data_IF_111283844426
#
_entry.id   IF_111283844426
#
_cell.length_a   1.000
_cell.length_b   1.000
_cell.length_c   1.000
_cell.angle_alpha   90.00
_cell.angle_beta   90.00
_cell.angle_gamma   90.00
#
_symmetry.space_group_name_H-M   'P 1'
#
loop_
_entity.id
_entity.type
_entity.pdbx_description
1 polymer ?
#
# COMPACT_ATOMS: atom_id res chain seq x y z
N UNK A 1 -23.96 5.02 -14.37
CA UNK A 1 -23.70 4.75 -12.99
C UNK A 1 -21.89 5.40 -12.71
N UNK A 2 -22.58 6.73 -10.99
CA UNK A 2 -21.44 6.97 -10.68
C UNK A 2 -20.16 5.87 -10.35
N UNK A 3 -19.13 5.81 -10.90
CA UNK A 3 -18.32 4.98 -10.11
C UNK A 3 -18.09 5.75 -8.24
N UNK A 4 -18.04 4.35 -7.82
CA UNK A 4 -17.44 4.47 -6.57
C UNK A 4 -16.32 4.22 -6.11
N UNK A 5 -15.30 5.35 -5.55
CA UNK A 5 -13.96 4.70 -5.65
C UNK A 5 -13.49 4.64 -4.39
N UNK A 6 -13.05 3.45 -4.17
CA UNK A 6 -12.40 2.87 -2.49
C UNK A 6 -10.76 3.80 -2.18
N UNK A 7 -11.06 4.32 -0.95
CA UNK A 7 -9.86 5.16 -0.74
C UNK A 7 -9.54 5.12 0.97
N UNK A 8 -8.18 4.90 1.19
CA UNK A 8 -7.74 5.40 2.51
C UNK A 8 -7.11 6.80 2.38
N UNK A 9 -7.22 7.05 4.02
CA UNK A 9 -6.43 8.15 4.09
C UNK A 9 -4.55 8.38 3.88
N UNK A 10 -4.41 7.97 2.76
CA UNK A 10 -2.87 8.29 2.82
C UNK A 10 -2.32 8.96 1.79
N UNK A 11 -1.60 10.18 1.96
CA UNK A 11 -1.24 11.19 1.07
C UNK A 11 -0.65 11.10 -0.41
N UNK A 12 -0.28 9.67 -0.81
CA UNK A 12 -0.15 9.23 -1.75
C UNK A 12 -1.76 9.25 -2.91
N UNK A 13 -2.73 9.18 -1.85
CA UNK A 13 -3.87 9.69 -2.81
C UNK A 13 -3.70 11.04 -3.59
N UNK A 14 -2.86 11.85 -2.75
CA UNK A 14 -3.15 13.40 -2.96
C UNK A 14 -3.74 13.97 -4.24
N UNK A 15 -3.49 13.11 -5.75
CA UNK A 15 -3.90 13.34 -6.97
C UNK A 15 -5.63 13.10 -7.22
N UNK A 16 -6.05 11.83 -6.71
CA UNK A 16 -7.02 11.63 -6.73
C UNK A 16 -8.25 12.38 -6.06
N UNK A 17 -7.67 13.02 -5.08
CA UNK A 17 -8.41 13.62 -3.81
C UNK A 17 -8.71 15.54 -5.00
N UNK A 18 -7.18 15.93 -5.04
CA UNK A 18 -7.29 17.22 -6.34
C UNK A 18 -8.29 16.94 -7.64
N UNK A 19 -8.25 15.67 -7.97
CA UNK A 19 -9.14 15.20 -9.42
C UNK A 19 -10.80 15.56 -8.99
N UNK A 20 -11.13 14.89 -7.61
CA UNK A 20 -12.55 14.60 -7.09
C UNK A 20 -12.98 16.33 -6.53
N UNK A 21 -11.88 16.55 -6.06
CA UNK A 21 -12.59 18.12 -5.64
C UNK A 21 -12.37 19.21 -7.19
N UNK A 22 -11.75 19.20 -7.95
CA UNK A 22 -11.88 19.81 -9.01
C UNK A 22 -13.36 19.69 -10.11
N UNK A 23 -12.82 18.14 -10.89
CA UNK A 23 -14.02 17.64 -11.91
C UNK A 23 -15.44 17.09 -10.89
N UNK A 24 -15.60 16.30 -9.66
CA UNK A 24 -15.97 15.22 -9.38
C UNK A 24 -16.41 14.26 -9.66
N UNK A 25 -17.42 13.75 -10.82
CA UNK A 25 -18.05 12.87 -11.61
C UNK A 25 -17.61 11.28 -11.12
N UNK A 26 -17.19 10.99 -9.85
CA UNK A 26 -17.35 9.88 -8.99
C UNK A 26 -17.57 10.07 -7.75
N UNK A 27 -17.83 8.99 -6.67
CA UNK A 27 -17.92 9.20 -5.55
C UNK A 27 -16.97 8.76 -4.86
N UNK A 28 -16.16 9.10 -3.56
CA UNK A 28 -15.02 8.58 -2.78
C UNK A 28 -15.62 7.74 -1.19
N UNK A 29 -15.49 6.91 -1.22
CA UNK A 29 -15.52 6.36 -0.35
C UNK A 29 -14.73 6.01 0.74
N UNK A 30 -14.25 6.18 2.03
CA UNK A 30 -13.02 6.40 2.49
C UNK A 30 -13.18 4.55 3.24
N UNK A 31 -12.14 3.63 3.31
CA UNK A 31 -11.91 2.90 3.66
C UNK A 31 -10.76 2.59 5.21
N UNK A 32 -11.21 3.30 6.07
CA UNK A 32 -10.08 3.33 7.09
C UNK A 32 -9.55 2.00 7.81
N UNK A 33 -10.03 0.87 7.29
CA UNK A 33 -9.20 -0.33 7.05
C UNK A 33 -8.13 -0.89 5.89
N UNK A 34 -8.24 0.49 5.18
CA UNK A 34 -6.40 0.17 4.39
C UNK A 34 -6.94 -0.88 3.31
N UNK A 35 -6.46 -1.47 2.74
CA UNK A 35 -6.52 -2.00 1.35
C UNK A 35 -7.44 -3.27 1.78
N UNK A 36 -7.51 -4.21 3.32
CA UNK A 36 -7.89 -5.04 3.06
C UNK A 36 -9.76 -4.81 3.34
N UNK A 37 -9.73 -3.26 3.73
CA UNK A 37 -10.90 -2.85 3.67
C UNK A 37 -11.88 -2.58 2.42
N UNK A 38 -10.94 -2.38 1.57
CA UNK A 38 -11.48 -2.20 0.29
C UNK A 38 -11.79 -2.95 -0.56
N UNK A 39 -10.89 -4.81 -0.38
CA UNK A 39 -11.18 -5.80 -0.84
C UNK A 39 -12.42 -6.22 -0.26
N UNK A 40 -12.46 -5.87 0.91
CA UNK A 40 -13.92 -6.45 1.67
C UNK A 40 -15.19 -5.67 1.00
N UNK A 41 -15.06 -4.40 0.74
CA UNK A 41 -15.89 -3.58 -0.23
C UNK A 41 -15.92 -3.76 -1.47
N UNK A 42 -15.08 -3.89 -2.30
CA UNK A 42 -15.10 -4.41 -3.45
C UNK A 42 -15.87 -5.98 -3.66
N UNK A 43 -15.92 -6.82 -2.44
CA UNK A 43 -16.74 -8.20 -2.75
C UNK A 43 -18.08 -7.99 -2.76
N UNK A 44 -18.19 -7.08 -1.54
CA UNK A 44 -19.62 -6.41 -0.88
C UNK A 44 -20.38 -5.81 -2.06
N UNK A 45 -19.69 -5.33 -3.29
CA UNK A 45 -20.22 -4.42 -4.25
C UNK A 45 -20.49 -3.01 -3.66
N UNK A 46 -19.38 -2.61 -2.50
CA UNK A 46 -20.32 -1.01 -2.47
C UNK A 46 -19.15 -0.12 -2.74
N UNK A 47 -17.87 -0.37 -3.16
CA UNK A 47 -17.08 0.29 -4.48
C UNK A 47 -17.18 -0.28 -5.61
N UNK A 48 -16.38 0.12 -6.67
CA UNK A 48 -16.67 -0.13 -7.77
C UNK A 48 -14.80 -0.58 -8.12
N UNK A 49 -14.18 0.82 -8.00
CA UNK A 49 -12.59 0.68 -7.93
C UNK A 49 -11.86 1.15 -7.01
N UNK A 50 -10.65 0.34 -6.72
CA UNK A 50 -9.87 1.02 -5.61
C UNK A 50 -8.07 1.23 -5.98
N UNK A 51 -7.77 2.15 -5.00
CA UNK A 51 -6.49 2.40 -5.13
C UNK A 51 -5.48 1.79 -3.76
N UNK A 52 -4.60 0.65 -3.83
CA UNK A 52 -4.32 -0.09 -2.90
C UNK A 52 -2.83 -0.79 -3.22
N UNK A 53 -2.67 -0.94 -2.19
CA UNK A 53 -1.34 -2.00 -2.37
C UNK A 53 -0.86 -2.99 -3.10
N UNK A 54 0.29 -2.65 -4.09
CA UNK A 54 0.53 -3.85 -4.83
C UNK A 54 0.19 -5.18 -4.23
N UNK A 55 0.98 -5.47 -3.15
CA UNK A 55 1.44 -7.07 -2.62
C UNK A 55 -0.30 -7.34 -2.20
N UNK A 56 -1.06 -6.64 -1.92
CA UNK A 56 -2.46 -7.35 -0.59
C UNK A 56 -3.10 -7.22 -2.06
N UNK A 57 -3.06 -6.38 -3.61
CA UNK A 57 -4.01 -6.92 -4.24
C UNK A 57 -3.82 -8.03 -5.38
N UNK A 58 -2.51 -8.40 -5.36
CA UNK A 58 -1.98 -9.69 -5.96
C UNK A 58 -2.08 -10.74 -5.32
N UNK A 59 -1.78 -10.87 -3.82
CA UNK A 59 -2.31 -11.68 -2.59
C UNK A 59 -3.57 -12.37 -3.44
N UNK A 60 -4.33 -11.35 -3.05
CA UNK A 60 -6.05 -11.38 -3.00
C UNK A 60 -6.49 -12.37 -3.98
N UNK A 61 -5.76 -12.16 -5.02
CA UNK A 61 -6.35 -12.34 -6.49
C UNK A 61 -5.43 -13.77 -6.50
N UNK A 62 -4.26 -14.15 -6.14
CA UNK A 62 -3.65 -15.20 -6.11
C UNK A 62 -4.11 -16.45 -5.32
N UNK A 63 -4.86 -15.50 -3.99
CA UNK A 63 -5.63 -16.58 -2.91
C UNK A 63 -6.87 -17.04 -3.27
N UNK A 64 -7.13 -16.56 -4.47
CA UNK A 64 -8.70 -17.14 -5.34
C UNK A 64 -9.57 -15.78 -5.21
N UNK A 65 -9.35 -14.81 -4.43
CA UNK A 65 -10.48 -13.15 -4.63
C UNK A 65 -10.79 -13.20 -6.47
N UNK A 66 -11.95 -13.18 -6.75
CA UNK A 66 -12.79 -12.79 -7.85
C UNK A 66 -13.55 -11.78 -8.11
N UNK A 67 -13.37 -11.24 -7.06
CA UNK A 67 -14.14 -9.44 -6.89
C UNK A 67 -13.36 -8.23 -7.43
N UNK A 68 -12.41 -8.65 -7.99
CA UNK A 68 -11.63 -7.65 -8.50
C UNK A 68 -10.73 -8.34 -9.31
N UNK A 69 -9.82 -7.62 -10.19
CA UNK A 69 -9.12 -7.53 -11.26
C UNK A 69 -8.01 -6.24 -10.98
N UNK A 70 -6.65 -6.46 -11.40
CA UNK A 70 -6.27 -4.86 -11.51
C UNK A 70 -6.65 -4.28 -12.78
N UNK A 71 -6.48 -3.53 -12.88
CA UNK A 71 -7.04 -2.27 -13.58
C UNK A 71 -5.57 -1.24 -14.46
N UNK A 72 -4.45 -1.39 -13.44
CA UNK A 72 -3.69 -0.18 -13.71
C UNK A 72 -2.48 -0.05 -12.55
N UNK A 73 -1.64 0.81 -13.16
CA UNK A 73 -0.49 0.91 -12.15
C UNK A 73 -0.78 2.74 -11.18
N UNK A 74 -0.10 2.71 -10.21
CA UNK A 74 -0.39 4.10 -9.37
C UNK A 74 0.91 5.05 -9.24
N UNK A 75 1.60 4.42 -8.39
CA UNK A 75 3.25 4.79 -7.78
C UNK A 75 3.79 3.66 -8.47
N UNK A 76 4.87 4.69 -9.13
CA UNK A 76 5.98 3.93 -9.69
C UNK A 76 7.42 3.40 -8.47
N UNK A 77 7.57 4.05 -7.61
CA UNK A 77 8.46 3.44 -6.83
C UNK A 77 8.24 2.95 -4.95
N UNK A 78 9.10 2.22 -5.24
CA UNK A 78 9.21 1.35 -3.87
C UNK A 78 8.01 2.38 -2.08
N UNK A 79 7.55 1.32 -1.39
CA UNK A 79 7.19 2.14 -0.21
C UNK A 79 8.36 1.52 0.70
N UNK A 80 8.64 2.94 1.74
CA UNK A 80 9.46 2.78 2.82
C UNK A 80 8.69 2.50 4.36
N UNK A 81 8.36 1.56 4.57
CA UNK A 81 7.74 1.08 5.71
C UNK A 81 8.78 1.07 7.02
N UNK A 82 8.18 1.76 7.54
CA UNK A 82 9.50 2.16 9.04
C UNK A 82 9.52 0.92 9.70
N UNK A 83 9.89 0.46 10.75
CA UNK A 83 10.18 -0.62 11.82
C UNK A 83 10.27 -0.41 12.89
N UNK A 84 8.89 -0.26 13.72
CA UNK A 84 8.46 0.56 14.91
C UNK A 84 8.69 -0.34 15.74
N UNK A 85 9.03 0.64 17.21
CA UNK A 85 8.86 -0.50 18.20
C UNK A 85 8.56 0.47 19.07
N UNK A 86 8.40 0.49 20.75
CA UNK A 86 8.12 1.13 21.91
C UNK A 86 9.06 2.57 22.33
N UNK A 87 8.74 3.49 23.18
CA UNK A 87 9.88 4.43 23.20
C UNK A 87 11.15 3.89 23.99
N UNK A 88 10.62 2.75 24.81
CA UNK A 88 11.40 2.49 26.40
C UNK A 88 11.76 1.01 25.52
N UNK A 89 11.44 0.33 24.46
CA UNK A 89 12.00 -0.97 23.81
C UNK A 89 13.59 -1.40 24.15
N UNK A 90 13.84 -2.30 24.47
CA UNK A 90 15.15 -3.17 23.93
C UNK A 90 15.50 -3.42 22.77
N UNK A 91 14.33 -3.29 21.75
CA UNK A 91 15.08 -3.97 20.56
C UNK A 91 15.74 -2.49 19.70
N UNK A 92 16.56 -2.72 19.20
CA UNK A 92 17.84 -1.83 18.92
C UNK A 92 17.94 -1.52 17.26
N UNK A 93 17.76 -2.87 16.73
CA UNK A 93 18.39 -3.75 15.54
C UNK A 93 17.64 -4.51 15.17
N UNK A 94 18.08 -4.81 13.90
CA UNK A 94 16.88 -5.94 13.13
C UNK A 94 17.35 -7.07 13.97
N UNK A 95 18.78 -7.17 14.07
CA UNK A 95 18.69 -8.85 14.72
C UNK A 95 18.78 -9.18 16.14
N UNK A 96 17.84 -7.97 16.61
CA UNK A 96 17.05 -8.15 18.07
C UNK A 96 15.88 -8.79 17.72
N UNK A 97 15.31 -8.91 16.97
CA UNK A 97 13.64 -9.02 16.16
C UNK A 97 13.71 -10.56 16.10
N UNK A 98 15.03 -11.19 15.87
CA UNK A 98 14.86 -12.69 15.48
C UNK A 98 13.74 -13.43 16.55
N UNK A 99 12.93 -14.42 15.94
CA UNK A 99 12.08 -15.02 16.58
C UNK A 99 11.09 -14.65 17.36
N UNK A 100 11.10 -13.20 17.57
CA UNK A 100 10.21 -12.16 18.42
C UNK A 100 8.70 -12.42 17.85
N UNK A 101 7.72 -11.85 18.77
CA UNK A 101 6.47 -11.49 18.32
C UNK A 101 6.03 -9.74 17.71
N UNK A 102 6.39 -10.10 16.24
CA UNK A 102 5.73 -8.98 15.85
C UNK A 102 3.95 -8.58 15.31
N UNK A 103 3.79 -7.37 15.70
CA UNK A 103 2.41 -6.66 15.63
C UNK A 103 1.88 -6.65 14.10
N UNK A 104 0.62 -6.93 13.73
CA UNK A 104 0.26 -6.82 12.21
C UNK A 104 -1.24 -6.45 12.47
N UNK A 105 -1.57 -6.11 11.21
CA UNK A 105 -3.10 -5.71 11.34
C UNK A 105 -4.32 -6.54 11.43
N UNK A 106 -4.18 -7.14 10.17
CA UNK A 106 -4.51 -8.81 9.88
C UNK A 106 -3.84 -9.53 9.09
N UNK A 107 -4.20 -10.92 9.24
CA UNK A 107 -3.60 -12.17 8.86
C UNK A 107 -3.13 -11.31 7.09
N UNK A 108 -2.45 -11.61 6.46
CA UNK A 108 -2.47 -10.81 4.69
C UNK A 108 -2.25 -9.79 4.74
N UNK A 109 -2.22 -9.06 5.71
CA UNK A 109 -1.94 -7.12 5.19
C UNK A 109 -0.49 -7.47 4.79
N UNK A 110 -0.10 -5.50 4.47
CA UNK A 110 0.93 -5.19 4.39
C UNK A 110 1.72 -5.34 5.52
N UNK A 111 1.28 -5.58 6.57
CA UNK A 111 2.33 -5.26 8.27
C UNK A 111 2.41 -6.33 8.00
N UNK A 112 2.15 -7.34 7.69
CA UNK A 112 2.82 -9.17 7.92
C UNK A 112 3.82 -9.32 6.41
N UNK A 113 3.49 -9.20 5.30
CA UNK A 113 4.38 -9.41 4.31
C UNK A 113 4.97 -8.83 4.85
N UNK A 114 5.34 -7.64 4.87
CA UNK A 114 6.21 -6.18 4.74
C UNK A 114 7.73 -7.39 5.66
N UNK A 115 6.75 -7.83 6.90
CA UNK A 115 7.88 -8.27 8.29
C UNK A 115 8.29 -9.45 7.45
N UNK A 116 7.62 -10.43 6.86
CA UNK A 116 8.08 -11.38 6.12
C UNK A 116 9.34 -11.20 4.77
N UNK A 117 8.36 -10.09 4.02
CA UNK A 117 10.32 -9.53 3.41
C UNK A 117 11.15 -8.78 4.00
N UNK A 118 10.88 -8.45 4.99
CA UNK A 118 12.43 -8.13 6.53
C UNK A 118 13.12 -9.09 6.57
N UNK A 119 12.71 -9.97 6.76
CA UNK A 119 13.26 -11.24 7.75
C UNK A 119 14.28 -12.39 6.17
N UNK A 120 13.43 -12.45 5.48
CA UNK A 120 13.77 -12.59 3.64
C UNK A 120 15.36 -11.55 3.53
N UNK A 121 14.93 -10.11 3.70
CA UNK A 121 16.48 -9.31 3.16
C UNK A 121 17.57 -9.37 4.66
N UNK A 122 17.05 -10.01 5.33
CA UNK A 122 17.77 -10.09 6.69
C UNK A 122 18.85 -11.32 6.62
N UNK A 123 18.08 -12.44 5.67
CA UNK A 123 18.62 -13.47 5.24
C UNK A 123 18.07 -14.80 6.59
N UNK A 124 17.18 -14.01 7.53
CA UNK A 124 16.93 -15.34 8.37
C UNK A 124 16.40 -16.43 8.06
N UNK A 125 17.26 -17.70 9.47
CA UNK A 125 16.28 -19.09 8.75
C UNK A 125 14.88 -19.11 9.72
N UNK A 126 14.94 -20.53 9.14
CA UNK A 126 13.65 -20.80 9.57
C UNK A 126 12.95 -21.00 11.01
N UNK A 127 14.19 -20.94 12.20
CA UNK A 127 14.31 -20.49 13.15
C UNK A 127 14.28 -19.15 13.62
N UNK A 128 14.84 -18.13 12.98
CA UNK A 128 15.12 -17.18 13.05
C UNK A 128 13.48 -16.21 12.68
N UNK A 129 12.72 -16.56 12.20
CA UNK A 129 11.42 -16.11 12.08
C UNK A 129 10.63 -15.77 13.04
N UNK A 130 10.02 -14.74 13.05
CA UNK A 130 8.79 -13.93 14.24
C UNK A 130 7.74 -14.45 13.69
N UNK A 131 6.85 -14.86 15.14
CA UNK A 131 5.52 -14.96 15.14
C UNK A 131 4.95 -13.99 14.99
N UNK A 132 3.16 -13.62 14.52
CA UNK A 132 2.60 -12.69 14.70
C UNK A 132 1.09 -12.49 15.54
N UNK A 133 1.00 -11.83 15.96
CA UNK A 133 0.00 -11.35 16.85
C UNK A 133 -1.05 -10.33 15.97
N UNK A 134 -1.84 -10.46 15.91
CA UNK A 134 -3.00 -9.57 15.17
C UNK A 134 -3.82 -8.52 16.22
N UNK A 135 -3.32 -7.15 15.73
CA UNK A 135 -3.90 -5.97 16.60
C UNK A 135 -4.76 -5.35 16.43
N UNK A 136 -5.06 -5.59 14.77
CA UNK A 136 -6.49 -4.38 14.26
C UNK A 136 -5.66 -3.37 13.56
N UNK A 137 -6.04 -2.05 14.13
CA UNK A 137 -5.87 -0.62 13.25
C UNK A 137 -4.38 -0.15 14.10
N UNK A 138 -3.85 1.20 13.47
CA UNK A 138 -2.47 1.29 13.89
C UNK A 138 -2.21 1.87 15.09
N UNK A 139 -3.71 2.10 16.40
CA UNK A 139 -3.17 2.59 17.22
C UNK A 139 -2.91 1.72 18.37
N UNK A 140 -3.94 0.14 18.03
CA UNK A 140 -3.41 -0.89 19.17
C UNK A 140 -2.30 -1.55 18.65
N UNK A 141 -1.84 -1.14 17.89
CA UNK A 141 -0.01 -1.67 17.02
C UNK A 141 0.88 -0.44 17.94
N UNK A 142 0.62 0.99 17.81
CA UNK A 142 1.71 1.38 19.04
C UNK A 142 1.12 1.07 20.18
N UNK A 143 -0.10 0.56 20.90
CA UNK A 143 -0.30 0.52 22.17
C UNK A 143 0.38 -0.78 22.93
N UNK A 144 0.62 -1.81 21.62
CA UNK A 144 1.40 -3.22 21.35
C UNK A 144 2.68 -2.88 21.88
N UNK A 145 3.33 -2.28 21.31
CA UNK A 145 4.99 -1.88 21.21
C UNK A 145 4.97 -1.21 22.73
N UNK A 146 4.39 -0.43 22.75
CA UNK A 146 4.78 0.56 24.30
C UNK A 146 4.52 -0.15 25.43
N UNK A 147 3.59 -1.43 25.52
CA UNK A 147 3.30 -2.01 26.51
C UNK A 147 4.42 -3.15 26.46
N UNK A 148 5.21 -3.96 25.17
CA UNK A 148 5.95 -4.59 25.40
C UNK A 148 5.32 -5.88 25.09
N UNK A 149 3.78 -5.68 24.76
CA UNK A 149 3.00 -6.77 23.83
C UNK A 149 3.78 -7.83 22.69
N UNK A 150 4.02 -6.85 21.62
CA UNK A 150 4.64 -7.39 20.38
C UNK A 150 5.99 -6.14 20.66
N UNK A 151 7.02 -7.06 19.89
CA UNK A 151 8.67 -6.67 19.49
C UNK A 151 8.30 -4.94 18.72
N UNK A 152 7.90 -5.34 17.59
CA UNK A 152 7.34 -4.27 16.88
C UNK A 152 6.73 -4.50 15.86
N UNK A 153 6.23 -3.50 15.21
CA UNK A 153 5.04 -3.33 13.86
C UNK A 153 5.98 -2.88 12.99
N UNK A 154 5.47 -2.77 11.45
CA UNK A 154 5.98 -2.06 10.57
C UNK A 154 4.51 -1.45 9.97
N UNK A 155 4.54 -0.37 9.85
CA UNK A 155 4.25 0.86 9.20
C UNK A 155 4.61 1.84 8.15
N UNK A 156 3.30 2.85 7.28
CA UNK A 156 4.27 3.66 6.50
C UNK A 156 5.22 4.68 6.94
N UNK A 157 6.25 5.06 6.30
CA UNK A 157 7.17 5.77 7.38
C UNK A 157 6.57 7.22 7.87
N UNK A 158 6.37 7.88 6.94
CA UNK A 158 5.69 9.24 6.58
C UNK A 158 4.29 9.41 7.74
N UNK A 159 3.44 8.24 7.43
CA UNK A 159 2.36 8.33 8.66
C UNK A 159 2.70 8.05 9.79
N UNK A 160 3.60 7.47 9.75
CA UNK A 160 3.96 6.84 11.27
C UNK A 160 4.88 8.27 12.00
N UNK A 161 5.95 8.55 11.31
CA UNK A 161 7.23 9.87 11.32
C UNK A 161 6.73 11.14 12.79
N UNK A 162 5.12 11.50 12.38
CA UNK A 162 4.90 12.10 13.69
C UNK A 162 4.59 11.61 14.74
N UNK A 163 4.09 9.96 15.14
CA UNK A 163 4.72 9.64 16.24
C UNK A 163 5.66 9.32 17.14
N UNK A 164 6.87 9.35 16.25
CA UNK A 164 8.52 9.35 16.58
C UNK A 164 9.18 10.32 16.84
N UNK A 165 8.25 11.65 16.16
CA UNK A 165 9.10 13.17 16.24
C UNK A 165 8.28 13.49 17.67
N UNK A 166 7.13 12.83 18.01
CA UNK A 166 6.21 12.74 18.95
C UNK A 166 7.10 11.97 20.65
N UNK A 167 8.15 11.61 20.36
CA UNK A 167 8.79 9.96 21.42
C UNK A 167 7.56 8.79 21.91
N UNK A 168 6.41 8.92 21.10
CA UNK A 168 5.86 8.22 21.32
C UNK A 168 6.02 6.56 21.03
N UNK A 169 6.86 6.51 20.08
CA UNK A 169 7.44 4.99 19.63
C UNK A 169 8.68 5.60 19.17
N UNK A 170 9.51 4.47 18.28
CA UNK A 170 10.73 5.10 18.02
C UNK A 170 11.33 3.61 16.83
N UNK A 171 11.69 4.49 15.74
CA UNK A 171 12.26 3.69 14.44
C UNK A 171 13.35 2.40 14.93
N UNK A 172 13.81 1.70 14.73
CA UNK A 172 14.66 0.84 14.74
C UNK A 172 15.61 0.87 13.07
N UNK A 173 14.59 1.06 11.66
CA UNK A 173 15.16 1.23 10.96
C UNK A 173 13.91 1.36 9.77
N UNK A 174 14.04 0.62 8.80
CA UNK A 174 13.07 0.88 7.63
C UNK A 174 13.23 -0.05 6.33
N UNK A 175 12.37 -0.80 5.94
CA UNK A 175 12.33 -1.74 4.88
C UNK A 175 11.64 -1.55 3.40
N UNK A 176 12.24 -0.80 1.97
CA UNK A 176 11.61 -1.13 1.26
C UNK A 176 10.65 -2.28 0.50
N UNK A 177 9.51 -1.60 -0.02
CA UNK A 177 8.87 -2.93 -1.09
C UNK A 177 9.50 -3.20 -2.05
N UNK A 178 10.07 -4.51 -2.58
CA UNK A 178 10.80 -4.48 -3.73
C UNK A 178 9.73 -4.56 -4.78
N UNK A 179 8.92 -3.77 -4.97
CA UNK A 179 7.92 -3.44 -5.98
C UNK A 179 7.46 -2.09 -5.71
N UNK A 180 6.64 -1.52 -6.88
CA UNK A 180 6.25 -0.02 -7.07
C UNK A 180 5.27 -0.58 -6.16
N UNK A 181 4.49 0.53 -5.37
CA UNK A 181 3.68 0.06 -4.13
C UNK A 181 2.12 0.40 -4.05
N UNK A 182 1.52 1.11 -5.18
CA UNK A 182 0.19 1.29 -5.26
C UNK A 182 -0.09 0.88 -6.60
N UNK A 183 -1.51 0.08 -6.92
CA UNK A 183 -1.99 -0.49 -8.29
C UNK A 183 -3.44 -0.01 -7.83
N UNK A 184 -3.87 0.14 -8.78
CA UNK A 184 -5.83 0.29 -9.30
C UNK A 184 -6.20 -1.46 -9.31
N UNK A 185 -7.48 -1.35 -8.82
CA UNK A 185 -7.92 -2.42 -9.28
C UNK A 185 -9.41 -1.88 -9.24
N UNK A 186 -10.17 -2.77 -10.38
CA UNK A 186 -11.63 -2.66 -10.34
C UNK A 186 -13.12 -4.19 -10.05
N UNK A 187 -13.67 -3.83 -9.62
CA UNK A 187 -14.90 -4.93 -9.56
C UNK A 187 -15.37 -5.43 -11.44
N UNK A 188 -14.96 -6.71 -11.59
CA UNK A 188 -15.70 -7.06 -13.23
C UNK A 188 -17.03 -6.44 -13.21
N UNK A 189 -17.57 -6.10 -12.43
CA UNK A 189 -19.10 -4.95 -13.02
C UNK A 189 -19.09 -3.90 -12.70
N UNK A 190 -17.85 -3.40 -12.82
CA UNK A 190 -17.92 -1.84 -13.14
C UNK A 190 -17.84 -1.54 -14.10
N UNK A 191 -18.61 -0.77 -14.91
CA UNK A 191 -18.53 0.24 -16.18
C UNK A 191 -17.18 0.17 -16.86
N UNK A 192 -17.02 -0.56 -17.98
CA UNK A 192 -15.44 -0.17 -18.50
C UNK A 192 -15.12 1.14 -19.39
N UNK A 193 -16.67 1.86 -19.49
CA UNK A 193 -16.16 3.17 -20.24
C UNK A 193 -15.76 4.28 -19.20
N UNK A 194 -16.60 4.31 -17.99
CA UNK A 194 -16.18 4.91 -16.91
C UNK A 194 -15.02 4.84 -16.36
N UNK A 195 -14.39 3.51 -16.25
CA UNK A 195 -13.70 3.30 -15.81
C UNK A 195 -12.24 3.67 -16.61
N UNK A 196 -12.36 3.18 -17.57
CA UNK A 196 -11.42 4.29 -18.52
C UNK A 196 -11.23 5.98 -18.83
N UNK A 197 -12.33 6.22 -18.50
CA UNK A 197 -12.27 8.02 -18.23
C UNK A 197 -12.22 7.99 -17.26
N UNK A 198 -12.48 7.22 -16.03
CA UNK A 198 -11.60 7.28 -14.69
C UNK A 198 -9.82 7.70 -14.86
N UNK A 199 -9.25 6.49 -15.33
CA UNK A 199 -8.32 6.40 -15.21
C UNK A 199 -7.12 7.25 -16.35
N UNK A 200 -7.85 7.64 -17.59
CA UNK A 200 -7.47 9.27 -17.90
C UNK A 200 -7.74 10.51 -17.30
N UNK A 201 -8.77 10.55 -17.25
CA UNK A 201 -8.65 11.29 -16.13
C UNK A 201 -7.52 11.47 -14.83
N UNK A 202 -7.64 10.76 -13.99
CA UNK A 202 -6.77 10.49 -12.82
C UNK A 202 -5.15 10.45 -13.51
N UNK A 203 -5.03 9.82 -14.67
CA UNK A 203 -3.41 10.15 -14.98
C UNK A 203 -3.28 11.40 -15.50
N UNK A 204 -4.03 12.48 -16.07
CA UNK A 204 -3.74 13.83 -15.55
C UNK A 204 -3.52 14.56 -14.74
N UNK A 205 -3.90 14.20 -13.64
CA UNK A 205 -4.02 14.74 -12.32
C UNK A 205 -2.47 14.06 -11.75
N UNK A 206 -2.15 12.89 -11.67
CA UNK A 206 -0.71 12.40 -11.71
C UNK A 206 0.19 12.91 -12.27
N UNK A 207 0.25 13.22 -13.76
CA UNK A 207 0.96 13.43 -14.17
C UNK A 207 1.13 15.46 -13.57
N UNK A 208 -0.34 15.94 -13.67
CA UNK A 208 0.24 17.18 -12.90
C UNK A 208 0.71 17.36 -11.84
N UNK A 209 0.31 16.76 -10.61
CA UNK A 209 0.96 16.43 -9.50
C UNK A 209 2.40 16.27 -9.05
N UNK A 210 2.79 14.80 -10.03
CA UNK A 210 4.38 14.98 -10.21
C UNK A 210 5.15 15.78 -11.13
N UNK A 211 4.44 16.64 -11.48
CA UNK A 211 5.65 17.68 -12.10
C UNK A 211 6.22 18.77 -10.87
N UNK A 212 7.47 19.08 -12.09
CA UNK A 212 8.95 19.16 -10.85
C UNK A 212 8.15 20.83 -10.07
N UNK A 213 7.62 21.90 -11.05
CA UNK A 213 7.08 22.80 -10.51
C UNK A 213 5.98 22.69 -8.98
N UNK A 214 5.26 21.71 -9.20
CA UNK A 214 4.20 21.64 -8.13
C UNK A 214 4.64 20.42 -7.11
N UNK A 215 5.64 19.64 -7.10
CA UNK A 215 6.02 19.31 -6.24
C UNK A 215 7.19 19.80 -5.41
N UNK A 216 7.52 21.14 -5.89
CA UNK A 216 8.59 22.18 -4.96
C UNK A 216 7.62 22.99 -3.95
N UNK A 217 6.40 22.98 -4.82
CA UNK A 217 5.39 24.42 -4.38
C UNK A 217 4.03 24.16 -3.88
N UNK A 218 2.79 24.30 -4.11
CA UNK A 218 1.40 24.22 -4.30
C UNK A 218 1.32 22.70 -3.53
N UNK A 219 1.98 21.40 -4.08
CA UNK A 219 1.31 20.20 -3.50
C UNK A 219 2.39 20.26 -2.10
N UNK A 220 3.61 20.80 -1.58
CA UNK A 220 3.95 20.50 -0.38
C UNK A 220 2.80 21.16 0.85
N UNK A 221 2.43 22.12 0.66
CA UNK A 221 1.48 23.42 1.23
C UNK A 221 -0.28 22.20 1.29
N UNK A 222 -0.35 21.31 -0.34
CA UNK A 222 -1.53 20.82 0.01
C UNK A 222 -1.60 19.37 0.95
N UNK A 223 -0.54 19.00 0.25
CA UNK A 223 -0.09 17.40 1.56
C UNK A 223 -0.24 17.67 2.80
N UNK A 224 0.83 18.60 3.10
CA UNK A 224 0.84 18.95 4.99
C UNK A 224 -0.25 19.33 5.52
N UNK A 225 -0.92 20.31 4.61
CA UNK A 225 -2.80 20.57 5.31
C UNK A 225 -3.62 19.37 5.37
N UNK A 226 -3.56 18.80 4.45
CA UNK A 226 -4.71 18.08 4.08
C UNK A 226 -3.91 16.57 5.16
N UNK A 227 -2.96 16.17 5.03
CA UNK A 227 -2.87 14.95 5.85
C UNK A 227 -2.51 15.17 7.32
N UNK A 228 -2.11 16.38 7.33
CA UNK A 228 -1.77 17.39 8.83
C UNK A 228 0.02 16.67 9.14
N UNK A 229 0.60 16.68 8.12
CA UNK A 229 2.17 16.46 7.96
C UNK A 229 2.74 17.72 8.16
N UNK A 230 4.16 17.82 8.58
CA UNK A 230 4.91 18.61 8.48
C UNK A 230 5.61 18.71 7.10
N UNK A 231 5.88 20.05 6.88
CA UNK A 231 5.87 20.55 5.59
C UNK A 231 7.57 20.04 5.22
N UNK A 232 8.19 20.33 6.05
CA UNK A 232 9.83 19.88 5.80
C UNK A 232 9.53 17.48 5.43
N UNK A 233 8.61 16.89 6.14
CA UNK A 233 8.61 15.39 6.05
C UNK A 233 7.66 15.34 4.46
N UNK A 234 6.70 16.60 3.98
CA UNK A 234 6.15 16.59 2.71
C UNK A 234 7.29 16.51 1.65
N UNK A 235 8.01 17.24 1.95
CA UNK A 235 9.07 17.82 0.89
C UNK A 235 10.44 16.16 0.82
N UNK A 236 10.91 16.15 1.84
CA UNK A 236 11.38 14.77 2.31
C UNK A 236 10.99 13.42 1.38
N UNK A 237 9.42 13.19 1.72
CA UNK A 237 8.47 12.04 0.82
C UNK A 237 8.18 12.14 -0.41
N UNK A 238 7.92 13.57 -0.82
CA UNK A 238 8.03 13.96 -2.12
C UNK A 238 9.39 13.84 -3.26
N UNK A 239 10.14 14.12 -2.70
CA UNK A 239 11.72 13.45 -3.24
C UNK A 239 11.99 11.85 -3.21
N UNK A 240 10.94 11.00 -2.94
CA UNK A 240 11.37 10.17 -2.84
C UNK A 240 10.05 8.94 -3.22
N UNK A 241 9.34 9.92 -4.01
CA UNK A 241 7.67 9.12 -4.51
C UNK A 241 7.79 9.54 -6.09
N UNK A 242 6.80 8.85 -6.61
CA UNK A 242 6.86 9.46 -8.01
C UNK A 242 6.05 8.58 -8.32
N UNK A 243 4.59 8.78 -9.55
CA UNK A 243 3.40 8.78 -9.95
C UNK A 243 3.84 8.02 -11.46
N UNK A 244 3.23 7.15 -11.69
CA UNK A 244 2.89 6.59 -13.16
C UNK A 244 1.90 8.00 -13.72
N UNK A 245 1.92 8.20 -14.65
CA UNK A 245 0.96 8.85 -16.00
C UNK A 245 0.04 8.47 -16.91
N UNK A 246 1.07 6.95 -16.96
CA UNK A 246 0.38 6.24 -18.22
C UNK A 246 -0.45 5.21 -17.20
N UNK A 247 -1.65 5.48 -16.51
CA UNK A 247 -2.18 4.84 -15.52
C UNK A 247 -2.87 3.02 -16.35
N UNK A 248 -3.62 3.09 -17.62
CA UNK A 248 -4.32 1.71 -17.70
C UNK A 248 -3.07 1.13 -18.60
N UNK A 249 -1.88 0.59 -17.29
CA UNK A 249 -1.14 -0.62 -17.78
C UNK A 249 -1.20 -1.18 -16.44
N UNK A 250 -0.63 -2.48 -17.04
CA UNK A 250 0.23 -3.93 -15.71
C UNK A 250 1.45 -4.32 -16.07
N UNK A 251 2.37 -3.71 -15.34
CA UNK A 251 3.34 -4.57 -15.92
C UNK A 251 3.65 -5.89 -15.36
N UNK A 252 3.90 -6.86 -16.27
CA UNK A 252 4.02 -8.49 -16.18
C UNK A 252 4.64 -8.59 -15.01
N UNK A 253 6.36 -8.32 -15.41
CA UNK A 253 7.40 -8.28 -14.56
C UNK A 253 7.02 -7.89 -12.95
N UNK A 254 6.37 -6.96 -12.74
CA UNK A 254 5.59 -6.30 -11.34
C UNK A 254 4.76 -7.33 -11.02
N UNK A 255 4.08 -7.69 -11.56
CA UNK A 255 3.25 -9.14 -11.02
C UNK A 255 3.93 -9.76 -10.63
N UNK A 256 4.74 -10.99 -11.67
CA UNK A 256 5.59 -12.06 -11.26
C UNK A 256 6.34 -11.62 -10.19
N UNK A 257 7.14 -10.89 -10.12
CA UNK A 257 8.42 -10.61 -8.90
C UNK A 257 7.60 -10.58 -7.51
N UNK A 258 6.73 -9.46 -7.48
CA UNK A 258 5.37 -9.46 -6.69
C UNK A 258 5.86 -10.84 -6.28
N UNK A 259 4.82 -12.13 -6.63
CA UNK A 259 4.17 -13.19 -6.64
C UNK A 259 5.24 -14.06 -6.04
N UNK A 260 6.16 -14.10 -7.07
CA UNK A 260 7.45 -14.76 -6.42
C UNK A 260 8.06 -14.30 -5.18
N UNK A 261 7.93 -13.26 -4.13
CA UNK A 261 8.31 -12.71 -2.98
C UNK A 261 7.10 -13.27 -2.26
N UNK A 262 5.86 -12.69 -2.44
CA UNK A 262 5.04 -13.50 -1.63
C UNK A 262 5.18 -14.80 -1.52
N UNK A 263 5.43 -16.08 -2.45
CA UNK A 263 5.80 -17.33 -2.16
C UNK A 263 6.66 -17.08 -1.45
N UNK A 264 8.01 -16.58 -1.37
CA UNK A 264 9.20 -17.03 -0.89
C UNK A 264 8.95 -16.47 0.88
N UNK A 265 7.90 -15.34 1.05
CA UNK A 265 7.38 -14.82 2.22
C UNK A 265 5.95 -16.07 2.65
N UNK A 266 5.30 -17.04 2.14
CA UNK A 266 4.47 -18.06 2.47
C UNK A 266 3.01 -17.53 2.48
N UNK A 267 2.78 -16.40 1.74
CA UNK A 267 1.86 -15.38 1.85
C UNK A 267 0.59 -15.96 0.53
N UNK A 268 1.65 -16.23 -0.56
CA UNK A 268 0.33 -17.12 -1.64
C UNK A 268 1.80 -18.45 -1.94
N UNK A 269 0.34 -19.50 -2.31
CA UNK A 269 0.98 -20.88 -3.24
C UNK A 269 1.06 -20.77 -4.51
N UNK A 270 1.93 -20.93 -5.24
CA UNK A 270 2.04 -20.97 -6.69
C UNK A 270 1.01 -22.22 -6.90
N UNK A 271 0.36 -22.34 -8.03
CA UNK A 271 -0.74 -23.21 -8.50
C UNK A 271 0.56 -24.28 -9.28
N UNK A 272 -0.02 -25.74 -9.89
CA UNK A 272 0.19 -26.20 -10.41
C UNK A 272 1.09 -26.42 -11.68
N UNK A 273 0.01 -25.51 -12.52
CA UNK A 273 0.56 -24.84 -13.69
C UNK A 273 1.25 -23.97 -13.82
N UNK A 274 2.17 -23.22 -12.89
CA UNK A 274 2.47 -21.59 -12.82
C UNK A 274 1.79 -20.76 -12.28
N UNK A 275 1.84 -19.20 -12.61
CA UNK A 275 1.45 -18.01 -12.39
C UNK A 275 0.87 -17.68 -14.18
N UNK A 276 -0.19 -17.34 -14.39
CA UNK A 276 -0.46 -16.66 -15.86
C UNK A 276 -0.62 -15.04 -15.30
N UNK A 277 -0.11 -13.82 -15.97
CA UNK A 277 -0.22 -12.21 -15.57
C UNK A 277 -2.01 -12.17 -16.21
N UNK A 278 -2.41 -12.84 -17.30
CA UNK A 278 -3.67 -12.57 -17.63
C UNK A 278 -4.81 -12.61 -16.45
N UNK A 279 -4.80 -13.77 -15.76
CA UNK A 279 -5.33 -14.27 -14.56
C UNK A 279 -5.69 -13.02 -13.77
N UNK A 280 -4.55 -12.43 -13.31
CA UNK A 280 -4.54 -11.25 -12.87
C UNK A 280 -5.29 -9.87 -13.31
N UNK A 281 -5.22 -9.55 -14.22
CA UNK A 281 -5.66 -8.03 -14.85
C UNK A 281 -6.87 -8.12 -15.85
N UNK A 282 -7.42 -7.24 -15.64
CA UNK A 282 -8.70 -6.62 -16.47
C UNK A 282 -8.09 -6.06 -17.95
N UNK A 283 -7.98 -6.85 -19.01
CA UNK A 283 -7.80 -6.96 -20.34
C UNK A 283 -8.66 -5.65 -21.30
N UNK A 284 -9.76 -5.64 -20.91
CA UNK A 284 -11.17 -4.92 -21.28
C UNK A 284 -10.54 -3.18 -20.87
N UNK A 285 -9.59 -2.83 -19.86
CA UNK A 285 -9.86 -1.32 -19.63
C UNK A 285 -8.64 -1.28 -19.20
N UNK A 286 -7.59 -1.78 -19.85
CA UNK A 286 -6.09 -2.18 -19.70
C UNK A 286 -5.27 -2.85 -19.85
N UNK A 287 -3.61 -2.53 -20.48
CA UNK A 287 -2.66 -3.29 -21.02
C UNK A 287 -1.54 -3.80 -20.23
N UNK A 288 -1.48 -5.32 -20.43
CA UNK A 288 -0.22 -6.24 -19.80
C UNK A 288 0.91 -5.21 -20.73
N UNK A 289 2.29 -5.08 -20.12
CA UNK A 289 3.36 -4.47 -20.39
C UNK A 289 4.36 -5.59 -20.30
#
# INVERSE_FOLDING_TARGET
>A
MVLRVGWHREHFLSPLLQLHAAKGGFELVECPGGTGDMQAKLKAGEIDVCIALTDSLIAGIANGQTSYKLIGRYISTPLRWAVITGKDSKYKEFNDLKGTKLGISRLGSGSQVMASVMSLQQGWGPEDQPSFEVKGSFKPLRDSVNSGETSVFLWEWFTTKPYADSGEVRFIGSVYTPWPCWMLAASPSADEQEVKHFLAALGEYTTSFDSKDKRETENVAYVAKTFNQQESDVKEWLSTVAWYHDLAKVESKVVMDTLQTLEKAGVVKAPTTGWNVADFVNESVSTIV
#
